data_IF_593273343769
#
_entry.id   IF_593273343769
#
_cell.length_a   1.000
_cell.length_b   1.000
_cell.length_c   1.000
_cell.angle_alpha   90.00
_cell.angle_beta   90.00
_cell.angle_gamma   90.00
#
_symmetry.space_group_name_H-M   'P 1'
#
loop_
_entity.id
_entity.type
_entity.pdbx_description
1 polymer ?
#
# COMPACT_ATOMS: atom_id res chain seq x y z
N UNK A 1 -4.79 -23.13 2.84
CA UNK A 1 -4.10 -21.70 3.37
C UNK A 1 -2.97 -21.94 4.14
N UNK A 2 -2.13 -21.95 3.70
CA UNK A 2 -0.73 -22.33 4.47
C UNK A 2 -0.45 -21.05 4.81
N UNK A 3 0.02 -20.72 6.11
CA UNK A 3 0.67 -19.24 6.53
C UNK A 3 2.32 -19.01 6.18
N UNK A 4 2.40 -17.88 5.29
CA UNK A 4 3.41 -17.28 5.19
C UNK A 4 4.02 -16.90 6.54
N UNK A 5 4.46 -17.03 7.37
CA UNK A 5 4.90 -16.42 8.20
C UNK A 5 6.40 -15.58 8.20
N UNK A 6 6.15 -14.14 8.72
CA UNK A 6 7.45 -13.83 8.55
C UNK A 6 8.29 -13.85 9.85
N UNK A 7 8.74 -14.12 10.55
CA UNK A 7 9.11 -14.32 11.79
C UNK A 7 10.75 -13.15 11.74
N UNK A 8 10.19 -12.29 12.77
CA UNK A 8 11.45 -11.32 12.48
C UNK A 8 12.45 -11.62 13.59
N UNK A 9 13.73 -11.72 12.87
CA UNK A 9 14.86 -12.01 13.64
C UNK A 9 15.67 -11.02 14.16
N UNK A 10 15.50 -10.91 15.46
CA UNK A 10 16.24 -9.92 16.15
C UNK A 10 17.33 -11.02 17.15
N UNK A 11 18.47 -11.48 17.06
CA UNK A 11 19.52 -12.16 17.70
C UNK A 11 20.91 -11.35 17.40
N UNK A 12 20.85 -11.16 18.53
CA UNK A 12 22.76 -10.12 18.56
C UNK A 12 23.77 -10.96 17.85
N UNK A 13 24.81 -10.33 17.09
CA UNK A 13 25.69 -10.17 16.73
C UNK A 13 26.64 -10.89 18.14
N UNK A 14 27.91 -11.61 17.50
CA UNK A 14 28.82 -12.13 18.19
C UNK A 14 28.39 -13.05 19.39
N UNK A 15 28.88 -14.53 18.89
CA UNK A 15 29.69 -15.68 19.51
C UNK A 15 28.76 -16.98 18.73
N UNK A 16 29.16 -17.32 17.31
CA UNK A 16 29.03 -18.45 17.23
C UNK A 16 29.90 -18.48 15.68
N UNK A 17 31.32 -19.07 16.10
CA UNK A 17 32.12 -18.98 15.29
C UNK A 17 32.67 -20.90 15.83
N UNK A 18 32.83 -21.64 15.02
CA UNK A 18 32.71 -23.57 15.52
C UNK A 18 31.45 -24.14 15.89
N UNK A 19 30.56 -24.57 14.89
CA UNK A 19 29.26 -25.58 15.64
C UNK A 19 29.16 -26.78 14.77
N UNK A 20 30.51 -27.65 14.48
CA UNK A 20 30.17 -28.53 13.32
C UNK A 20 28.68 -29.19 13.44
N UNK A 21 28.31 -29.54 12.57
CA UNK A 21 27.13 -29.99 11.48
C UNK A 21 26.60 -31.26 11.86
N UNK A 22 25.48 -30.98 12.67
CA UNK A 22 24.67 -32.39 13.06
C UNK A 22 23.54 -32.39 11.95
N UNK A 23 23.95 -32.57 10.24
CA UNK A 23 23.24 -32.86 9.09
C UNK A 23 21.86 -34.03 9.59
N UNK A 24 20.64 -34.18 9.57
CA UNK A 24 20.01 -34.54 9.41
C UNK A 24 19.39 -34.91 8.40
N UNK A 25 18.91 -36.51 7.66
CA UNK A 25 18.25 -36.93 6.30
C UNK A 25 17.39 -36.34 6.07
N UNK A 26 16.96 -35.41 6.48
CA UNK A 26 15.57 -34.27 5.89
C UNK A 26 16.94 -33.03 5.29
N UNK A 27 17.56 -32.66 5.79
CA UNK A 27 18.33 -31.50 5.57
C UNK A 27 18.99 -31.80 4.28
N UNK A 28 19.85 -32.86 4.15
CA UNK A 28 20.63 -33.70 2.81
C UNK A 28 19.39 -33.88 1.79
N UNK A 29 18.07 -34.53 1.89
CA UNK A 29 17.20 -34.24 0.77
C UNK A 29 16.82 -33.04 0.66
N UNK A 30 16.64 -32.17 1.21
CA UNK A 30 15.98 -30.82 0.94
C UNK A 30 17.23 -29.78 -0.02
N UNK A 31 18.48 -30.06 0.43
CA UNK A 31 19.74 -29.93 -0.30
C UNK A 31 19.85 -30.66 -1.78
N UNK A 32 19.62 -31.69 -1.94
CA UNK A 32 19.81 -32.68 -3.23
C UNK A 32 18.46 -32.20 -3.77
N UNK A 33 17.67 -31.32 -3.74
CA UNK A 33 16.76 -30.12 -4.89
C UNK A 33 17.48 -29.15 -5.41
N UNK A 34 18.44 -28.85 -4.86
CA UNK A 34 18.98 -27.60 -5.35
C UNK A 34 20.05 -28.12 -6.73
N UNK A 35 19.91 -27.26 -7.98
CA UNK A 35 20.84 -27.92 -8.71
C UNK A 35 22.11 -27.92 -8.69
N UNK A 36 23.17 -28.62 -9.15
CA UNK A 36 24.06 -29.41 -8.25
C UNK A 36 25.28 -28.32 -7.83
N UNK A 37 25.61 -27.07 -9.01
CA UNK A 37 26.64 -26.23 -8.94
C UNK A 37 26.08 -25.46 -7.36
N UNK A 38 24.68 -25.45 -6.69
CA UNK A 38 24.57 -24.86 -5.53
C UNK A 38 24.24 -25.17 -3.98
N UNK A 39 25.00 -27.10 -4.02
CA UNK A 39 24.51 -27.67 -3.17
C UNK A 39 25.67 -27.63 -1.92
N UNK A 40 26.42 -27.36 -2.19
CA UNK A 40 27.86 -27.85 -1.61
C UNK A 40 27.78 -26.34 -0.59
N UNK A 41 27.45 -25.16 -0.93
CA UNK A 41 27.43 -23.89 -0.79
C UNK A 41 25.68 -23.55 0.15
N UNK A 42 25.07 -23.98 -0.76
CA UNK A 42 23.40 -24.11 0.43
C UNK A 42 23.67 -25.23 1.68
N UNK A 43 24.73 -26.03 1.39
CA UNK A 43 24.61 -27.14 2.47
C UNK A 43 25.57 -26.13 4.02
N UNK A 44 26.64 -25.55 3.57
CA UNK A 44 27.56 -24.45 4.18
C UNK A 44 26.07 -23.33 5.10
N UNK A 45 25.40 -22.89 4.54
CA UNK A 45 24.37 -21.58 4.84
C UNK A 45 23.11 -22.07 5.52
N UNK A 46 22.89 -23.28 4.71
CA UNK A 46 21.31 -23.64 5.61
C UNK A 46 21.10 -24.48 6.49
N UNK A 47 20.37 -23.98 7.80
CA UNK A 47 19.98 -24.54 8.96
C UNK A 47 18.27 -25.00 8.85
N UNK A 48 18.04 -25.79 8.51
CA UNK A 48 16.69 -26.36 7.95
C UNK A 48 16.17 -26.74 9.56
N UNK A 49 14.96 -26.56 10.19
CA UNK A 49 14.07 -26.96 11.12
C UNK A 49 13.52 -28.26 10.61
N UNK A 50 13.01 -29.31 11.47
CA UNK A 50 11.51 -30.00 11.08
C UNK A 50 10.70 -28.96 10.14
N UNK A 51 9.62 -27.56 10.51
CA UNK A 51 8.91 -27.35 10.41
C UNK A 51 9.49 -26.16 8.65
N UNK A 52 10.80 -26.18 8.12
CA UNK A 52 10.94 -26.06 7.05
C UNK A 52 11.02 -27.10 6.27
N UNK A 53 10.87 -28.28 6.86
CA UNK A 53 11.52 -29.49 5.32
C UNK A 53 9.98 -29.81 5.25
N UNK A 54 8.96 -29.94 6.19
CA UNK A 54 7.64 -29.95 6.12
C UNK A 54 7.14 -29.35 4.97
N UNK A 55 7.63 -27.78 5.29
CA UNK A 55 7.75 -27.03 3.82
C UNK A 55 7.69 -26.91 2.71
N UNK A 56 9.35 -27.08 2.48
CA UNK A 56 9.46 -27.27 1.35
C UNK A 56 9.16 -28.61 0.74
N UNK A 57 9.01 -29.45 1.19
CA UNK A 57 8.67 -30.87 0.72
C UNK A 57 7.32 -30.25 -0.22
N UNK A 58 6.25 -29.69 0.21
CA UNK A 58 5.18 -29.47 -0.42
C UNK A 58 5.36 -28.05 -1.35
N UNK A 59 6.88 -27.89 -1.96
CA UNK A 59 7.09 -26.00 -2.66
C UNK A 59 7.64 -26.77 -4.13
N UNK A 60 7.25 -25.55 -5.52
CA UNK A 60 7.99 -26.58 -6.49
C UNK A 60 9.94 -26.15 -6.26
N UNK A 61 10.57 -27.33 -6.94
CA UNK A 61 12.14 -26.96 -7.08
C UNK A 61 12.81 -25.74 -7.36
N UNK A 62 11.84 -24.48 -7.90
CA UNK A 62 11.84 -23.41 -8.04
C UNK A 62 11.94 -22.32 -7.10
N UNK A 63 10.35 -22.44 -6.45
CA UNK A 63 10.08 -21.91 -4.95
C UNK A 63 10.97 -22.21 -4.13
N UNK A 64 11.81 -23.27 -3.60
CA UNK A 64 12.85 -23.96 -3.09
C UNK A 64 14.04 -22.97 -3.38
N UNK A 65 14.41 -23.28 -4.44
CA UNK A 65 16.02 -22.25 -5.18
C UNK A 65 15.61 -21.03 -4.77
N UNK A 66 14.62 -20.44 -5.22
CA UNK A 66 14.86 -18.81 -4.68
C UNK A 66 14.47 -18.58 -3.13
N UNK A 67 13.83 -19.48 -2.26
CA UNK A 67 14.26 -19.71 -0.31
C UNK A 67 15.41 -19.86 -0.20
N UNK A 68 16.27 -20.93 -0.42
CA UNK A 68 17.44 -21.16 -0.47
C UNK A 68 18.49 -20.21 -0.15
N UNK A 69 18.21 -19.47 -1.86
CA UNK A 69 19.44 -18.38 -2.21
C UNK A 69 18.91 -17.23 -1.04
N UNK A 70 17.58 -16.78 -1.34
CA UNK A 70 17.31 -15.33 0.18
C UNK A 70 18.10 -16.26 1.40
N UNK A 71 17.81 -17.24 1.97
CA UNK A 71 18.70 -17.65 3.35
C UNK A 71 20.49 -17.51 2.58
N UNK A 72 21.08 -17.88 1.83
CA UNK A 72 22.06 -18.05 1.64
C UNK A 72 23.02 -16.63 1.59
N UNK A 73 22.36 -15.50 0.93
CA UNK A 73 22.23 -14.38 0.36
C UNK A 73 22.73 -13.52 1.81
N UNK A 74 22.27 -13.87 2.81
CA UNK A 74 22.50 -13.52 4.35
C UNK A 74 23.84 -13.26 4.58
N UNK A 75 24.48 -13.96 4.58
CA UNK A 75 25.72 -14.23 4.43
C UNK A 75 26.84 -13.78 3.75
N UNK A 76 27.88 -13.12 3.77
CA UNK A 76 28.63 -13.03 3.34
C UNK A 76 29.17 -13.60 2.16
N UNK A 77 29.76 -14.58 2.74
CA UNK A 77 30.39 -15.73 1.63
C UNK A 77 29.50 -16.12 0.62
N UNK A 78 28.14 -16.31 1.46
CA UNK A 78 26.90 -16.87 0.77
C UNK A 78 26.34 -16.14 -0.52
N UNK A 79 26.45 -14.68 -0.44
CA UNK A 79 26.32 -13.11 -1.13
C UNK A 79 27.65 -13.60 -2.00
N UNK A 80 28.70 -13.40 -1.96
CA UNK A 80 29.42 -13.38 -2.68
C UNK A 80 29.72 -15.03 -3.86
N UNK A 81 29.27 -16.12 -3.28
CA UNK A 81 29.11 -17.04 -4.18
C UNK A 81 27.73 -17.24 -5.05
N UNK A 82 26.33 -16.06 -4.58
CA UNK A 82 25.75 -16.03 -5.46
C UNK A 82 25.85 -15.20 -6.33
N UNK A 83 26.60 -14.22 -6.46
CA UNK A 83 27.16 -13.19 -7.44
C UNK A 83 27.86 -14.03 -8.55
N UNK A 84 29.00 -14.55 -8.33
CA UNK A 84 30.22 -15.52 -8.80
C UNK A 84 29.27 -16.68 -9.60
N UNK A 85 28.28 -17.08 -9.30
CA UNK A 85 27.51 -18.02 -10.32
C UNK A 85 26.22 -17.08 -10.91
N UNK A 86 25.85 -16.47 -10.55
CA UNK A 86 25.10 -15.37 -11.91
C UNK A 86 25.95 -15.53 -12.81
N UNK A 87 27.38 -15.11 -12.72
CA UNK A 87 27.80 -15.12 -14.26
C UNK A 87 27.99 -15.81 -15.05
N UNK A 88 27.91 -17.17 -14.30
CA UNK A 88 28.31 -18.94 -14.86
C UNK A 88 26.57 -19.13 -15.24
N UNK A 89 25.49 -19.11 -14.29
CA UNK A 89 24.42 -19.34 -14.77
C UNK A 89 23.54 -19.63 -16.30
N UNK A 90 23.61 -20.20 -16.52
CA UNK A 90 22.60 -20.32 -18.25
C UNK A 90 21.42 -20.81 -18.19
N UNK A 91 20.82 -21.09 -16.91
CA UNK A 91 19.02 -20.93 -17.14
C UNK A 91 18.80 -19.52 -16.01
N UNK A 92 18.04 -19.48 -17.70
CA UNK A 92 17.44 -17.87 -17.24
C UNK A 92 16.23 -17.69 -15.81
N UNK A 93 15.99 -18.99 -15.36
CA UNK A 93 14.90 -19.04 -14.13
C UNK A 93 15.50 -18.85 -12.84
N UNK A 94 16.87 -19.80 -13.19
CA UNK A 94 17.72 -19.34 -12.05
C UNK A 94 18.43 -18.20 -11.73
N UNK A 95 19.06 -17.78 -12.90
CA UNK A 95 19.39 -15.89 -12.57
C UNK A 95 17.99 -15.43 -11.78
N UNK A 96 16.87 -15.57 -12.41
CA UNK A 96 15.86 -14.81 -11.82
C UNK A 96 15.82 -14.65 -10.34
N UNK A 97 15.72 -16.42 -10.03
CA UNK A 97 15.83 -16.28 -8.81
C UNK A 97 17.01 -15.97 -7.51
N UNK A 98 17.93 -16.17 -8.37
CA UNK A 98 19.53 -15.98 -7.42
C UNK A 98 19.38 -13.93 -7.33
N UNK A 99 18.66 -13.02 -8.88
CA UNK A 99 18.41 -11.94 -8.52
C UNK A 99 17.58 -11.36 -7.81
N UNK A 100 16.38 -12.10 -7.80
CA UNK A 100 15.19 -11.62 -6.46
C UNK A 100 15.73 -12.11 -5.33
N UNK A 101 16.64 -13.06 -5.39
CA UNK A 101 17.19 -13.25 -3.91
C UNK A 101 18.16 -12.03 -3.37
N UNK A 102 19.20 -11.76 -4.19
CA UNK A 102 19.66 -9.96 -3.87
C UNK A 102 19.07 -9.41 -3.73
N UNK A 103 18.58 -8.54 -4.45
CA UNK A 103 17.07 -7.53 -4.39
C UNK A 103 16.29 -7.32 -3.38
N UNK A 104 16.00 -8.50 -2.76
CA UNK A 104 15.12 -8.20 -1.37
C UNK A 104 16.33 -8.36 -0.28
N UNK A 105 17.16 -8.31 -0.38
CA UNK A 105 18.60 -7.60 0.77
C UNK A 105 18.90 -6.66 0.47
N UNK A 106 19.12 -6.03 -0.79
CA UNK A 106 18.93 -4.47 -0.87
C UNK A 106 17.48 -3.70 -0.80
N UNK A 107 16.22 -4.29 -0.77
CA UNK A 107 15.42 -3.45 -0.37
C UNK A 107 15.27 -3.61 1.23
N UNK A 108 15.94 -4.37 1.86
CA UNK A 108 15.96 -4.44 3.01
C UNK A 108 16.58 -3.42 4.24
N UNK A 109 18.14 -3.48 3.14
CA UNK A 109 19.02 -2.27 3.76
C UNK A 109 19.04 -1.03 3.37
N UNK A 110 17.99 -1.16 2.37
CA UNK A 110 17.81 0.43 1.85
C UNK A 110 17.14 1.45 2.53
N UNK A 111 16.16 0.54 3.63
CA UNK A 111 15.43 1.28 5.21
C UNK A 111 16.39 1.77 6.08
N UNK A 112 17.69 1.02 6.32
CA UNK A 112 18.67 1.33 7.28
C UNK A 112 20.12 2.54 6.43
N UNK A 113 20.08 2.62 5.32
CA UNK A 113 20.86 3.02 4.41
C UNK A 113 22.59 2.73 5.01
N UNK A 114 22.52 0.84 4.43
CA UNK A 114 23.77 0.41 4.57
C UNK A 114 23.97 -0.58 3.54
N UNK A 115 25.00 -0.60 2.83
CA UNK A 115 25.37 -1.86 1.57
C UNK A 115 24.27 -2.11 0.52
N UNK A 116 24.44 -1.25 -0.38
CA UNK A 116 23.59 -1.44 -1.62
C UNK A 116 24.08 -2.39 -2.67
N UNK A 117 25.54 -2.02 -3.17
CA UNK A 117 26.41 -2.88 -3.51
C UNK A 117 27.72 -2.69 -3.85
N UNK A 118 28.75 -4.06 -3.65
CA UNK A 118 30.20 -3.26 -3.64
C UNK A 118 30.63 -2.46 -6.02
N UNK A 119 30.69 -2.26 -5.96
CA UNK A 119 31.38 -1.46 -7.37
C UNK A 119 31.44 -2.75 -8.47
N UNK A 120 31.75 -4.25 -7.81
CA UNK A 120 32.34 -5.44 -8.81
C UNK A 120 30.87 -5.95 -8.97
N UNK A 121 29.98 -6.09 -7.72
CA UNK A 121 28.90 -6.51 -7.54
C UNK A 121 27.73 -5.66 -8.57
N UNK A 122 27.87 -4.41 -8.53
CA UNK A 122 27.05 -3.76 -9.74
C UNK A 122 27.33 -3.38 -11.28
N UNK A 123 28.85 -4.04 -11.43
CA UNK A 123 29.24 -4.41 -12.46
C UNK A 123 28.50 -5.86 -13.22
N UNK A 124 28.43 -6.60 -12.44
CA UNK A 124 27.68 -7.61 -12.50
C UNK A 124 26.28 -7.47 -12.87
N UNK A 125 25.68 -6.78 -12.12
CA UNK A 125 24.00 -6.35 -12.40
C UNK A 125 23.78 -5.65 -13.49
N UNK A 126 25.28 -4.34 -13.44
CA UNK A 126 24.72 -3.88 -14.56
C UNK A 126 24.94 -4.56 -15.71
N UNK A 127 25.57 -5.34 -16.30
CA UNK A 127 25.97 -6.47 -16.81
C UNK A 127 24.44 -7.54 -17.64
N UNK A 128 23.88 -7.56 -16.52
CA UNK A 128 22.61 -8.22 -16.65
C UNK A 128 21.35 -7.46 -17.10
N UNK A 129 21.14 -6.48 -16.45
CA UNK A 129 20.52 -5.52 -16.92
C UNK A 129 20.45 -5.15 -18.36
N UNK A 130 22.07 -5.11 -18.62
CA UNK A 130 21.37 -4.47 -19.87
C UNK A 130 21.90 -5.66 -21.40
N UNK A 131 21.94 -6.74 -21.11
CA UNK A 131 22.67 -7.44 -21.47
C UNK A 131 22.07 -9.07 -21.69
N UNK A 132 21.31 -9.80 -20.41
CA UNK A 132 20.69 -10.69 -20.50
C UNK A 132 19.50 -11.18 -21.39
N UNK A 133 19.82 -12.67 -21.63
CA UNK A 133 18.85 -13.02 -22.60
C UNK A 133 17.57 -13.45 -22.08
N UNK A 134 17.70 -13.63 -20.73
CA UNK A 134 16.09 -13.95 -19.73
C UNK A 134 15.61 -12.25 -19.33
N UNK A 135 14.53 -12.34 -20.22
CA UNK A 135 14.02 -10.47 -20.04
C UNK A 135 13.70 -10.11 -18.27
N UNK A 136 12.97 -11.21 -17.62
CA UNK A 136 12.94 -10.99 -16.45
C UNK A 136 14.35 -11.02 -15.79
N UNK A 137 15.32 -11.89 -16.32
CA UNK A 137 16.31 -11.45 -15.34
C UNK A 137 16.88 -10.38 -15.90
N UNK A 138 16.89 -9.58 -16.94
CA UNK A 138 16.88 -8.29 -17.23
C UNK A 138 16.37 -7.26 -16.30
N UNK A 139 14.90 -7.45 -16.57
CA UNK A 139 14.02 -6.59 -15.92
C UNK A 139 14.26 -6.41 -14.03
N UNK A 140 14.33 -7.83 -13.38
CA UNK A 140 14.77 -7.09 -12.10
C UNK A 140 16.00 -6.91 -11.48
N UNK A 141 16.91 -6.99 -12.50
CA UNK A 141 18.51 -6.58 -12.60
C UNK A 141 18.26 -4.94 -13.25
N UNK A 142 17.82 -4.53 -13.76
CA UNK A 142 17.38 -3.22 -13.82
C UNK A 142 16.68 -2.38 -12.67
N UNK A 143 16.13 -2.88 -12.16
CA UNK A 143 15.56 -2.21 -10.83
C UNK A 143 16.82 -2.19 -9.71
N UNK A 144 17.45 -3.21 -9.51
CA UNK A 144 18.62 -3.42 -8.55
C UNK A 144 19.45 -2.06 -8.70
N UNK A 145 19.54 -2.15 -10.25
CA UNK A 145 21.10 -1.16 -10.74
C UNK A 145 19.92 0.42 -10.02
N UNK A 146 18.87 0.61 -10.80
CA UNK A 146 17.83 2.01 -9.86
C UNK A 146 17.95 1.77 -8.47
N UNK A 147 17.81 0.84 -7.65
CA UNK A 147 18.05 1.13 -6.24
C UNK A 147 19.57 1.29 -6.07
N UNK A 148 20.68 0.75 -6.31
CA UNK A 148 21.52 1.07 -5.97
C UNK A 148 22.28 2.56 -6.35
N UNK A 149 21.81 3.02 -7.57
CA UNK A 149 22.19 4.18 -7.77
C UNK A 149 21.22 5.38 -6.96
N UNK A 150 20.15 4.67 -6.48
CA UNK A 150 19.47 5.88 -5.35
C UNK A 150 20.23 5.56 -4.46
N UNK A 151 20.88 4.66 -3.49
CA UNK A 151 21.47 4.89 -2.59
C UNK A 151 22.70 5.57 -2.27
N UNK A 152 23.71 5.63 -3.69
CA UNK A 152 24.51 6.54 -4.01
C UNK A 152 24.48 8.24 -3.64
N UNK A 153 23.31 8.29 -4.31
CA UNK A 153 22.48 9.99 -4.19
C UNK A 153 22.29 9.87 -2.88
N UNK A 154 21.61 9.36 -2.22
CA UNK A 154 21.63 9.27 -0.56
C UNK A 154 22.48 9.61 0.16
N UNK A 155 23.49 8.97 0.29
CA UNK A 155 24.86 8.97 0.88
C UNK A 155 25.71 10.43 0.49
N UNK A 156 25.36 10.53 -0.61
CA UNK A 156 25.69 12.46 -1.19
C UNK A 156 24.98 13.31 -0.39
N UNK A 157 23.59 13.31 -0.48
CA UNK A 157 22.89 13.92 0.55
C UNK A 157 23.02 14.15 1.58
N UNK A 158 23.42 12.73 2.72
CA UNK A 158 23.57 13.09 3.81
C UNK A 158 25.01 13.54 3.99
N UNK A 159 26.01 13.37 3.25
CA UNK A 159 27.15 14.18 3.20
C UNK A 159 27.30 15.37 3.65
N UNK A 160 26.74 16.19 2.19
CA UNK A 160 26.08 17.35 2.26
C UNK A 160 25.58 18.14 2.95
N UNK A 161 24.36 17.47 3.90
CA UNK A 161 23.76 17.83 5.01
C UNK A 161 24.63 18.03 6.18
N UNK A 162 25.97 16.95 6.38
CA UNK A 162 26.56 17.29 7.94
C UNK A 162 27.97 18.67 7.53
N UNK A 163 27.72 19.12 6.38
CA UNK A 163 28.41 20.29 5.72
C UNK A 163 27.75 21.89 5.92
N UNK A 164 26.39 21.53 6.61
CA UNK A 164 25.59 22.61 7.42
C UNK A 164 24.70 23.24 6.21
N UNK A 165 24.18 22.13 4.87
CA UNK A 165 23.21 22.86 3.40
C UNK A 165 22.15 22.89 3.82
N UNK A 166 21.88 23.71 2.61
CA UNK A 166 20.04 24.25 2.54
C UNK A 166 19.05 23.93 2.43
N UNK A 167 17.97 24.64 2.72
CA UNK A 167 16.35 24.19 2.16
C UNK A 167 16.24 23.53 0.62
N UNK A 168 17.48 24.21 -0.01
CA UNK A 168 17.20 23.31 -1.49
C UNK A 168 17.66 22.31 -1.51
N UNK A 169 18.59 21.48 -0.69
CA UNK A 169 18.79 20.22 -0.74
C UNK A 169 17.44 19.61 -0.31
N UNK A 170 16.58 20.12 0.75
CA UNK A 170 15.23 19.62 1.03
C UNK A 170 14.31 19.80 0.16
N UNK A 171 14.16 20.76 -0.55
CA UNK A 171 13.46 20.71 -1.90
C UNK A 171 13.65 19.79 -3.06
N UNK A 172 15.03 19.61 -3.31
CA UNK A 172 15.49 18.63 -4.08
C UNK A 172 15.33 17.23 -3.44
N UNK A 173 15.70 17.00 -2.42
CA UNK A 173 15.14 15.85 -1.90
C UNK A 173 13.38 15.27 -2.20
N UNK A 174 12.54 16.71 -1.56
CA UNK A 174 11.59 16.38 -1.76
C UNK A 174 10.92 16.06 -3.17
N UNK A 175 11.60 16.79 -4.27
CA UNK A 175 11.25 16.49 -5.67
C UNK A 175 11.75 15.04 -5.75
N UNK A 176 13.05 14.93 -5.72
CA UNK A 176 14.06 13.26 -5.95
C UNK A 176 12.99 11.95 -5.43
N UNK A 177 12.86 12.53 -3.67
CA UNK A 177 12.59 11.30 -3.02
C UNK A 177 11.00 11.54 -2.53
N UNK A 178 10.34 11.48 -2.86
CA UNK A 178 9.19 10.93 -3.72
C UNK A 178 8.79 9.85 -3.09
N UNK A 179 8.70 9.12 -2.11
CA UNK A 179 9.34 7.70 -1.47
C UNK A 179 8.41 6.69 -2.28
N UNK A 180 7.25 7.05 -2.40
CA UNK A 180 6.34 6.34 -3.51
C UNK A 180 6.15 6.83 -5.11
N UNK A 181 6.51 6.69 -6.01
CA UNK A 181 6.17 6.89 -7.31
C UNK A 181 6.85 7.60 -8.57
N UNK A 182 8.19 7.08 -8.66
CA UNK A 182 8.77 7.31 -9.93
C UNK A 182 8.97 6.13 -10.75
N UNK A 183 8.19 5.45 -11.09
CA UNK A 183 8.07 4.18 -12.21
C UNK A 183 6.66 4.48 -12.62
N UNK A 184 5.89 5.24 -12.45
CA UNK A 184 4.24 5.59 -12.93
C UNK A 184 4.23 6.45 -13.67
N UNK A 185 4.58 5.89 -15.07
CA UNK A 185 4.47 6.77 -16.12
C UNK A 185 3.18 7.11 -16.67
N UNK A 186 2.18 8.09 -15.82
CA UNK A 186 1.07 8.83 -16.34
C UNK A 186 0.84 10.09 -16.96
N UNK A 187 0.53 9.99 -17.72
CA UNK A 187 0.37 11.23 -18.58
C UNK A 187 0.00 12.62 -17.56
N UNK A 188 0.57 13.70 -17.93
CA UNK A 188 0.73 14.76 -17.02
C UNK A 188 -1.57 15.26 -16.86
N UNK A 189 -1.96 15.17 -18.35
CA UNK A 189 -3.38 15.53 -18.33
C UNK A 189 -3.98 14.70 -17.09
N UNK A 190 -3.38 13.12 -16.58
CA UNK A 190 -4.43 12.34 -15.68
C UNK A 190 -4.09 12.77 -14.17
N UNK A 191 -3.45 13.89 -14.30
CA UNK A 191 -4.08 14.37 -12.76
C UNK A 191 -4.19 15.80 -12.61
N UNK A 192 -5.16 15.90 -14.11
CA UNK A 192 -5.68 17.39 -14.31
C UNK A 192 -7.14 16.78 -13.42
N UNK A 193 -7.44 17.12 -12.52
CA UNK A 193 -9.11 17.28 -11.94
C UNK A 193 -9.74 17.22 -12.59
N UNK A 194 -11.14 16.89 -12.77
CA UNK A 194 -12.65 17.60 -13.85
C UNK A 194 -12.92 18.93 -13.25
N UNK A 195 -13.47 19.34 -13.96
CA UNK A 195 -14.09 20.47 -13.59
C UNK A 195 -15.36 20.07 -12.18
N UNK A 196 -15.79 20.49 -11.79
CA UNK A 196 -17.03 20.36 -10.73
C UNK A 196 -18.41 19.62 -11.02
N UNK A 197 -18.41 18.31 -10.60
CA UNK A 197 -20.14 17.69 -11.66
C UNK A 197 -20.88 17.51 -10.15
N UNK A 198 -21.65 17.12 -10.58
CA UNK A 198 -22.86 17.34 -9.01
C UNK A 198 -23.69 15.49 -9.67
N UNK A 199 -23.02 14.70 -8.66
CA UNK A 199 -23.80 13.22 -8.30
C UNK A 199 -25.05 13.29 -7.52
N UNK A 200 -25.51 14.17 -6.67
CA UNK A 200 -27.03 14.25 -6.05
C UNK A 200 -27.28 15.41 -6.03
N UNK A 201 -28.43 16.01 -6.64
CA UNK A 201 -28.94 16.94 -6.35
C UNK A 201 -29.06 17.59 -4.91
N UNK A 202 -28.78 19.30 -4.72
CA UNK A 202 -28.55 19.67 -3.34
C UNK A 202 -29.74 19.89 -2.89
N UNK A 203 -31.02 19.34 -3.48
CA UNK A 203 -31.67 19.48 -2.67
C UNK A 203 -33.07 17.79 -2.17
N UNK A 204 -31.62 16.69 -1.99
CA UNK A 204 -32.06 15.69 -1.33
C UNK A 204 -30.90 15.61 -0.66
N UNK A 205 -31.25 14.74 0.63
CA UNK A 205 -30.92 13.79 1.65
C UNK A 205 -29.80 13.08 0.40
N UNK A 206 -28.39 12.79 1.24
CA UNK A 206 -27.83 11.30 0.74
C UNK A 206 -27.23 10.71 1.66
N UNK A 207 -27.67 8.95 1.44
CA UNK A 207 -26.87 8.41 1.99
C UNK A 207 -25.66 7.68 1.28
N UNK A 208 -24.74 7.75 1.55
CA UNK A 208 -23.32 7.35 1.33
C UNK A 208 -22.68 5.97 1.89
N UNK A 209 -22.12 4.94 1.08
CA UNK A 209 -21.50 3.96 1.77
C UNK A 209 -19.76 4.44 1.76
N UNK A 210 -19.19 4.01 2.95
CA UNK A 210 -17.59 4.83 2.36
C UNK A 210 -16.78 3.16 3.33
N UNK A 211 -15.76 2.72 2.34
CA UNK A 211 -14.79 1.91 2.96
C UNK A 211 -13.29 1.73 1.99
N UNK A 212 -12.71 1.68 2.82
CA UNK A 212 -10.87 1.34 2.14
C UNK A 212 -10.36 -0.30 2.40
N UNK A 213 -9.34 -0.59 1.88
CA UNK A 213 -8.71 -1.44 2.13
C UNK A 213 -9.47 -3.02 2.47
N UNK A 214 -10.18 -3.21 1.49
CA UNK A 214 -10.64 -4.38 1.09
C UNK A 214 -10.13 -5.19 0.09
N UNK A 215 -9.50 -4.58 -1.21
CA UNK A 215 -9.13 -5.61 -2.48
C UNK A 215 -8.00 -6.72 -2.53
N UNK A 216 -8.57 -7.47 -1.27
CA UNK A 216 -7.74 -8.70 -1.01
C UNK A 216 -8.09 -10.22 -1.52
N UNK A 217 -9.43 -10.63 -2.07
CA UNK A 217 -10.48 -11.60 -2.60
C UNK A 217 -10.11 -12.46 -1.08
N UNK A 218 -10.32 -11.54 0.23
CA UNK A 218 -10.45 -12.32 1.83
C UNK A 218 -12.04 -12.82 2.04
N UNK A 219 -11.78 -13.89 2.40
CA UNK A 219 -13.31 -14.20 3.44
C UNK A 219 -13.78 -13.07 3.87
N UNK A 220 -12.75 -12.23 4.11
CA UNK A 220 -13.51 -11.16 5.08
C UNK A 220 -14.01 -10.06 4.29
N UNK A 221 -13.59 -9.66 3.41
CA UNK A 221 -13.69 -8.76 2.11
C UNK A 221 -15.64 -9.17 1.26
N UNK A 222 -15.13 -10.49 0.87
CA UNK A 222 -16.90 -11.33 0.52
C UNK A 222 -17.80 -11.49 1.45
N UNK A 223 -17.28 -11.42 2.72
CA UNK A 223 -18.73 -11.60 3.84
C UNK A 223 -19.10 -9.70 4.20
N UNK A 224 -18.29 -8.63 3.60
CA UNK A 224 -18.33 -7.33 4.20
C UNK A 224 -19.42 -7.27 2.73
N UNK A 225 -18.95 -7.40 1.52
CA UNK A 225 -19.34 -7.21 0.62
C UNK A 225 -21.02 -7.19 0.75
N UNK A 226 -21.35 -8.77 1.17
CA UNK A 226 -22.35 -9.09 1.34
C UNK A 226 -23.65 -8.16 2.38
N UNK A 227 -22.73 -8.07 3.40
CA UNK A 227 -22.88 -7.40 4.48
C UNK A 227 -23.94 -5.97 3.93
N UNK A 228 -23.14 -5.16 3.36
CA UNK A 228 -23.08 -3.90 2.23
C UNK A 228 -24.21 -3.91 1.47
N UNK A 229 -24.36 -5.20 0.60
CA UNK A 229 -25.32 -5.07 -0.35
C UNK A 229 -26.74 -5.40 0.58
N UNK A 230 -26.70 -6.60 1.50
CA UNK A 230 -27.77 -6.63 2.38
C UNK A 230 -28.37 -5.22 3.30
N UNK A 231 -27.26 -4.09 3.80
CA UNK A 231 -28.02 -3.27 4.29
C UNK A 231 -28.29 -2.07 3.03
N UNK A 232 -27.59 -2.39 1.92
CA UNK A 232 -28.59 -1.57 1.11
C UNK A 232 -29.70 -1.85 0.67
N UNK A 233 -30.26 -3.20 0.46
CA UNK A 233 -31.72 -3.31 0.45
C UNK A 233 -32.41 -2.83 1.48
N UNK A 234 -32.35 -2.64 2.63
CA UNK A 234 -32.92 -2.12 3.65
C UNK A 234 -32.77 -0.77 3.72
N UNK A 235 -31.48 -0.22 3.84
CA UNK A 235 -31.41 1.25 3.54
C UNK A 235 -30.48 1.50 2.28
N UNK A 236 -31.29 2.03 1.34
CA UNK A 236 -30.37 2.61 0.23
C UNK A 236 -29.37 3.21 0.22
N UNK A 237 -28.92 3.53 -0.71
CA UNK A 237 -27.39 4.02 -0.98
C UNK A 237 -27.62 5.07 -2.55
N UNK A 238 -27.09 5.93 -1.90
CA UNK A 238 -27.17 6.91 -3.71
C UNK A 238 -25.87 7.11 -4.27
N UNK A 239 -24.69 6.30 -3.45
CA UNK A 239 -23.51 6.31 -3.76
C UNK A 239 -22.97 5.50 -3.13
N UNK A 240 -21.19 5.31 -3.40
CA UNK A 240 -20.31 5.11 -2.67
C UNK A 240 -19.09 5.62 -2.42
N UNK A 241 -18.41 5.50 -1.95
CA UNK A 241 -16.85 6.04 -1.73
C UNK A 241 -15.70 5.31 -1.91
N UNK A 242 -14.50 4.91 -2.53
CA UNK A 242 -13.53 3.97 -1.55
C UNK A 242 -12.18 5.25 -1.03
N UNK A 243 -11.78 4.49 0.23
CA UNK A 243 -10.81 4.80 1.34
C UNK A 243 -9.09 4.79 1.04
N UNK A 244 -9.01 4.17 -0.86
CA UNK A 244 -8.10 3.54 -1.10
C UNK A 244 -7.56 2.05 -0.50
N UNK A 245 -6.70 1.47 -0.98
CA UNK A 245 -5.73 0.29 -1.18
C UNK A 245 -7.23 -0.57 -1.84
N UNK A 246 -7.14 -0.31 -3.21
CA UNK A 246 -8.35 -1.05 -3.69
C UNK A 246 -8.21 -2.18 -4.05
N UNK A 247 -6.59 -2.51 -4.69
CA UNK A 247 -6.14 -3.93 -4.68
C UNK A 247 -4.85 -4.39 -4.36
N UNK A 248 -4.96 -5.08 -3.30
CA UNK A 248 -3.60 -5.64 -2.33
C UNK A 248 -2.97 -6.68 -3.41
N UNK A 249 -1.66 -7.40 -3.32
CA UNK A 249 -0.62 -6.26 -2.54
C UNK A 249 -0.33 -5.69 -3.37
N UNK A 250 -0.05 -5.51 -4.45
CA UNK A 250 0.79 -4.62 -5.05
C UNK A 250 -0.30 -3.54 -6.70
N UNK A 251 -1.46 -3.64 -6.07
CA UNK A 251 -2.32 -2.78 -6.86
C UNK A 251 -2.41 -3.90 -8.25
N UNK A 252 -3.11 -3.28 -9.77
CA UNK A 252 -3.72 -4.23 -10.50
C UNK A 252 -2.62 -3.48 -11.93
N UNK A 253 -2.56 -4.53 -12.91
CA UNK A 253 -1.64 -4.33 -13.59
C UNK A 253 -1.88 -4.09 -15.08
N UNK A 254 -3.45 -3.79 -14.95
CA UNK A 254 -3.87 -3.55 -16.37
C UNK A 254 -5.63 -3.30 -16.25
N UNK A 255 -6.19 -2.55 -17.24
CA UNK A 255 -8.14 -2.33 -16.40
C UNK A 255 -8.57 -3.82 -16.96
N UNK A 256 -8.18 -4.74 -17.90
CA UNK A 256 -8.39 -6.27 -18.23
C UNK A 256 -8.07 -6.85 -17.14
N UNK A 257 -7.47 -6.93 -16.70
CA UNK A 257 -7.16 -7.85 -15.21
C UNK A 257 -8.29 -8.79 -14.39
N UNK A 258 -7.80 -9.55 -14.40
CA UNK A 258 -9.87 -10.86 -13.81
C UNK A 258 -9.54 -9.81 -12.35
N UNK A 259 -9.03 -9.31 -11.60
CA UNK A 259 -9.16 -9.04 -10.14
C UNK A 259 -10.64 -8.22 -10.21
N UNK A 260 -10.35 -7.24 -11.55
CA UNK A 260 -11.45 -6.33 -11.25
C UNK A 260 -12.76 -7.09 -11.23
N UNK A 261 -13.05 -8.21 -11.96
CA UNK A 261 -14.42 -8.92 -11.96
C UNK A 261 -14.25 -9.79 -10.10
N UNK A 262 -13.00 -10.01 -10.09
CA UNK A 262 -13.62 -10.80 -8.67
C UNK A 262 -13.16 -10.52 -7.36
N UNK A 263 -12.93 -9.30 -7.26
CA UNK A 263 -12.63 -8.13 -5.93
C UNK A 263 -13.64 -7.35 -6.17
N UNK A 264 -13.70 -6.74 -7.85
CA UNK A 264 -14.58 -5.93 -7.45
C UNK A 264 -16.34 -6.01 -8.32
N UNK A 265 -16.55 -5.99 -9.64
CA UNK A 265 -17.53 -6.19 -9.99
C UNK A 265 -18.35 -7.30 -9.33
N UNK A 266 -18.12 -8.29 -9.13
CA UNK A 266 -18.97 -9.35 -8.76
C UNK A 266 -19.57 -9.44 -7.74
N UNK A 267 -18.88 -8.40 -6.55
CA UNK A 267 -18.92 -8.30 -5.09
C UNK A 267 -19.92 -7.22 -4.62
N UNK A 268 -19.88 -5.94 -5.71
CA UNK A 268 -19.83 -4.71 -4.99
C UNK A 268 -20.80 -4.03 -6.74
N UNK A 269 -20.72 -4.44 -7.85
CA UNK A 269 -21.79 -4.64 -9.27
C UNK A 269 -22.99 -4.95 -8.79
N UNK A 270 -23.73 -6.01 -7.71
CA UNK A 270 -25.04 -5.70 -7.35
C UNK A 270 -26.02 -4.52 -6.67
N UNK A 271 -24.57 -3.81 -6.35
CA UNK A 271 -25.57 -2.71 -5.21
C UNK A 271 -25.94 -1.78 -6.35
N UNK A 272 -25.58 -1.69 -7.70
CA UNK A 272 -26.31 -0.94 -8.84
C UNK A 272 -25.88 0.95 -8.09
N UNK A 273 -24.92 1.18 -7.55
CA UNK A 273 -24.69 2.71 -7.34
C UNK A 273 -22.95 2.65 -8.38
N UNK A 274 -22.64 3.70 -8.19
CA UNK A 274 -21.37 4.77 -8.48
C UNK A 274 -20.13 4.05 -7.42
N UNK A 275 -19.18 3.92 -7.70
CA UNK A 275 -18.00 4.33 -6.33
C UNK A 275 -17.17 5.48 -6.56
N UNK A 276 -16.95 6.27 -5.77
CA UNK A 276 -15.48 7.65 -6.22
C UNK A 276 -14.83 6.94 -6.00
N UNK A 277 -13.44 6.75 -6.34
CA UNK A 277 -12.18 5.78 -5.66
C UNK A 277 -11.22 6.82 -5.30
N UNK A 278 -10.50 6.78 -4.53
CA UNK A 278 -8.95 7.15 -4.49
C UNK A 278 -8.17 6.41 -4.16
N UNK A 279 -6.34 6.39 -4.49
CA UNK A 279 -5.43 5.55 -4.39
C UNK A 279 -5.16 5.51 -2.44
N UNK A 280 -4.61 4.25 -2.21
CA UNK A 280 -3.76 3.90 -1.21
C UNK A 280 -2.45 3.50 -1.30
N UNK A 281 -1.82 2.98 -0.60
CA UNK A 281 -0.56 2.89 -0.50
C UNK A 281 -0.11 1.86 -1.68
N UNK A 282 -1.07 0.14 -1.56
CA UNK A 282 -1.10 -0.75 -2.01
C UNK A 282 -1.36 -0.75 -3.79
N UNK A 283 -2.17 0.57 -4.20
CA UNK A 283 -2.29 0.69 -5.00
C UNK A 283 -0.91 1.06 -6.11
N UNK A 284 -0.31 1.55 -5.62
CA UNK A 284 1.25 2.51 -5.71
C UNK A 284 2.30 1.46 -5.72
N UNK A 285 2.22 0.44 -4.94
CA UNK A 285 3.15 -1.32 -5.37
C UNK A 285 3.71 -1.58 -6.83
N UNK A 286 3.01 -1.44 -7.36
CA UNK A 286 2.90 -1.95 -8.47
C UNK A 286 3.01 -0.12 -10.01
N UNK A 287 4.08 -0.20 -10.54
CA UNK A 287 4.38 0.70 -11.53
C UNK A 287 3.03 0.97 -12.71
N UNK A 288 2.17 0.29 -12.97
CA UNK A 288 1.24 -0.18 -13.79
C UNK A 288 -0.33 0.59 -13.04
N UNK A 289 -0.03 0.19 -11.53
CA UNK A 289 -1.78 0.06 -11.22
C UNK A 289 -2.82 1.60 -11.05
N UNK A 290 -1.91 2.89 -10.88
CA UNK A 290 -2.27 3.95 -10.91
C UNK A 290 -3.36 4.35 -12.05
N UNK A 291 -2.28 3.79 -13.39
CA UNK A 291 -2.32 4.00 -15.27
C UNK A 291 -4.10 2.86 -15.30
N UNK A 292 -3.94 2.01 -14.73
CA UNK A 292 -4.75 1.14 -15.02
C UNK A 292 -6.33 1.12 -13.94
N UNK A 293 -6.35 1.76 -12.83
CA UNK A 293 -7.33 1.94 -12.04
C UNK A 293 -8.12 2.99 -12.72
N UNK A 294 -7.57 4.04 -13.52
CA UNK A 294 -8.14 5.24 -13.98
C UNK A 294 -8.68 4.75 -15.37
N UNK A 295 -7.77 4.04 -16.23
CA UNK A 295 -7.94 3.46 -17.43
C UNK A 295 -9.42 2.47 -17.46
N UNK A 296 -9.82 1.77 -16.18
CA UNK A 296 -10.85 1.41 -15.51
C UNK A 296 -12.34 1.68 -15.74
N UNK A 297 -11.98 2.36 -15.12
CA UNK A 297 -13.22 4.27 -14.92
C UNK A 297 -13.59 4.31 -16.19
N UNK A 298 -13.08 4.11 -17.29
CA UNK A 298 -13.46 4.04 -18.76
C UNK A 298 -14.52 3.23 -19.37
N UNK A 299 -14.18 2.04 -18.46
CA UNK A 299 -15.36 0.85 -18.95
C UNK A 299 -16.15 0.21 -17.80
N UNK A 300 -16.08 0.88 -16.83
CA UNK A 300 -17.25 0.13 -15.83
C UNK A 300 -17.96 1.36 -15.40
N UNK A 301 -19.13 0.47 -15.10
CA UNK A 301 -20.13 1.34 -14.77
C UNK A 301 -20.27 1.48 -13.15
N UNK A 302 -19.79 1.30 -12.55
CA UNK A 302 -19.76 0.99 -11.25
C UNK A 302 -18.19 2.05 -10.47
N UNK A 303 -17.25 1.91 -11.37
CA UNK A 303 -15.59 2.30 -10.61
C UNK A 303 -15.77 3.88 -11.06
N UNK A 304 -15.83 4.95 -10.50
CA UNK A 304 -15.40 6.51 -10.99
C UNK A 304 -14.36 6.69 -10.27
N UNK A 305 -13.29 6.60 -11.56
CA UNK A 305 -12.07 7.61 -10.82
C UNK A 305 -11.54 8.64 -11.78
N UNK A 306 -11.91 9.52 -12.24
CA UNK A 306 -11.61 10.87 -13.20
C UNK A 306 -10.36 11.24 -13.07
N UNK A 307 -9.82 10.97 -12.43
CA UNK A 307 -8.35 11.34 -12.13
C UNK A 307 -7.88 11.19 -10.03
N UNK A 308 -6.41 11.20 -9.72
CA UNK A 308 -6.16 11.12 -8.51
C UNK A 308 -6.23 11.56 -7.49
N UNK A 309 -6.87 13.10 -7.37
CA UNK A 309 -7.70 14.47 -7.07
C UNK A 309 -8.51 14.59 -7.58
N UNK A 310 -10.45 15.07 -6.77
CA UNK A 310 -11.27 15.68 -7.47
C UNK A 310 -12.13 16.16 -7.07
N UNK A 311 -13.49 16.69 -6.97
CA UNK A 311 -14.13 17.16 -6.02
C UNK A 311 -16.05 17.42 -6.82
N UNK A 312 -16.97 16.92 -6.38
CA UNK A 312 -18.11 17.12 -6.86
C UNK A 312 -18.84 17.25 -5.65
N UNK A 313 -20.90 17.51 -6.03
CA UNK A 313 -21.67 18.12 -5.07
C UNK A 313 -22.52 16.58 -5.14
N UNK A 314 -22.82 16.49 -3.73
CA UNK A 314 -24.01 15.60 -3.59
C UNK A 314 -25.03 16.10 -2.45
N UNK A 315 -26.12 16.47 -2.85
CA UNK A 315 -26.99 17.13 -1.89
C UNK A 315 -26.54 18.45 -1.43
N UNK A 316 -26.10 18.45 0.04
CA UNK A 316 -26.00 19.95 0.48
C UNK A 316 -24.61 19.56 1.08
N UNK A 317 -24.03 18.53 0.54
CA UNK A 317 -22.33 18.22 0.82
C UNK A 317 -21.53 18.32 -0.78
N UNK A 318 -19.88 19.20 -0.17
CA UNK A 318 -19.27 19.06 -1.45
C UNK A 318 -18.13 18.00 -0.71
N UNK A 319 -17.50 16.83 -1.55
CA UNK A 319 -16.69 16.06 -1.38
C UNK A 319 -15.56 16.35 -2.14
N UNK A 320 -14.53 16.16 -1.52
CA UNK A 320 -12.82 16.45 -1.72
C UNK A 320 -12.11 14.72 -1.53
N UNK A 321 -11.88 14.53 -2.60
CA UNK A 321 -11.03 13.23 -2.82
C UNK A 321 -9.46 13.90 -3.21
N UNK A 322 -8.19 12.97 -2.07
CA UNK A 322 -7.11 13.20 -2.58
C UNK A 322 -6.13 12.38 -2.48
N UNK A 323 -5.35 12.12 -2.86
CA UNK A 323 -4.34 11.43 -3.13
C UNK A 323 -3.15 11.54 -1.81
N UNK A 324 -3.85 10.80 -0.80
CA UNK A 324 -2.57 11.01 0.40
C UNK A 324 -1.32 10.36 0.41
N UNK A 325 -1.14 9.65 -0.67
CA UNK A 325 0.08 8.89 -1.32
C UNK A 325 1.35 9.47 -1.54
N UNK A 326 0.63 10.51 -2.65
CA UNK A 326 1.59 11.57 -3.39
C UNK A 326 1.07 13.03 -3.22
N UNK A 327 0.64 13.32 -2.04
CA UNK A 327 0.06 14.90 -1.56
C UNK A 327 1.53 15.97 -1.84
N UNK A 328 1.18 15.96 -3.30
CA UNK A 328 2.06 17.19 -3.85
C UNK A 328 1.36 18.78 -3.14
N UNK A 329 2.46 19.86 -3.39
CA UNK A 329 2.01 21.17 -2.95
C UNK A 329 1.21 21.69 -4.84
N UNK A 330 0.91 21.43 -5.36
CA UNK A 330 -0.05 21.39 -6.71
C UNK A 330 -1.30 20.91 -6.05
N UNK A 331 -1.41 19.45 -5.54
CA UNK A 331 -2.84 19.29 -5.50
C UNK A 331 -3.54 20.10 -3.60
N UNK A 332 -2.32 20.26 -2.71
CA UNK A 332 -2.93 21.13 -1.60
C UNK A 332 -3.21 22.02 -2.25
N UNK A 333 -2.43 23.48 -3.02
CA UNK A 333 -3.00 24.07 -3.77
C UNK A 333 -4.27 24.52 -4.14
N UNK A 334 -4.76 23.34 -5.36
CA UNK A 334 -5.71 23.10 -5.86
C UNK A 334 -6.69 22.41 -4.73
N UNK A 335 -6.49 21.84 -3.78
CA UNK A 335 -7.35 21.53 -2.05
C UNK A 335 -8.07 23.18 -1.77
N UNK A 336 -7.12 23.92 -0.93
CA UNK A 336 -7.33 25.00 -0.62
C UNK A 336 -8.26 25.84 -1.70
N UNK A 337 -7.70 26.09 -3.05
CA UNK A 337 -8.47 26.53 -3.85
C UNK A 337 -9.90 25.96 -4.17
N UNK A 338 -10.20 24.68 -4.11
CA UNK A 338 -11.79 24.52 -4.71
C UNK A 338 -12.27 24.10 -3.15
N UNK A 339 -11.70 24.19 -1.74
CA UNK A 339 -12.97 24.30 -0.57
C UNK A 339 -12.84 25.79 -0.71
N UNK A 340 -11.93 26.73 -0.71
CA UNK A 340 -12.31 28.44 -0.83
C UNK A 340 -12.92 28.91 -1.61
N UNK A 341 -13.60 28.31 -2.63
CA UNK A 341 -14.85 28.29 -3.79
C UNK A 341 -15.92 27.53 -3.43
N UNK A 342 -15.81 26.16 -2.44
CA UNK A 342 -17.21 25.96 -2.32
C UNK A 342 -18.25 26.87 -1.03
N UNK A 343 -19.35 26.70 -1.58
CA UNK A 343 -20.41 27.25 -0.93
C UNK A 343 -21.23 26.05 -0.49
N UNK A 344 -20.73 24.73 -0.27
CA UNK A 344 -21.74 23.52 -0.13
C UNK A 344 -22.04 23.83 1.97
N UNK A 345 -23.01 22.91 2.19
CA UNK A 345 -23.21 23.34 3.97
C UNK A 345 -22.22 22.14 4.23
N UNK A 346 -21.76 21.50 3.93
CA UNK A 346 -20.80 20.12 4.52
C UNK A 346 -19.82 20.22 3.31
N UNK A 347 -18.71 19.96 3.97
CA UNK A 347 -17.35 19.56 3.02
C UNK A 347 -16.50 18.56 4.22
N UNK A 348 -16.52 17.74 3.22
CA UNK A 348 -16.07 16.27 3.68
C UNK A 348 -14.93 15.71 2.31
N UNK A 349 -13.81 16.14 3.41
CA UNK A 349 -12.51 15.55 2.77
C UNK A 349 -12.09 13.89 2.51
N UNK A 350 -11.87 13.06 1.87
CA UNK A 350 -11.64 11.54 1.96
C UNK A 350 -10.63 11.65 1.13
N UNK A 351 -8.91 10.45 1.65
CA UNK A 351 -8.27 9.59 1.11
C UNK A 351 -7.74 8.65 1.80
N UNK A 352 -6.67 8.11 2.02
CA UNK A 352 -6.04 7.17 2.30
C UNK A 352 -5.83 6.89 3.66
N UNK A 353 -4.64 8.38 3.88
CA UNK A 353 -4.13 7.67 5.01
C UNK A 353 -4.36 8.61 6.06
N UNK A 354 -4.48 8.40 7.45
CA UNK A 354 -4.73 9.24 8.77
C UNK A 354 -4.31 10.15 9.01
N UNK A 355 -4.92 11.09 9.79
CA UNK A 355 -4.16 12.55 10.43
C UNK A 355 -3.50 12.04 11.87
N UNK A 356 -4.91 10.84 12.14
CA UNK A 356 -4.73 10.69 13.63
C UNK A 356 -5.54 9.24 13.75
N UNK A 357 -4.62 8.42 14.52
CA UNK A 357 -4.59 7.10 14.44
C UNK A 357 -3.71 6.53 15.67
N UNK A 358 -5.07 5.74 16.60
CA UNK A 358 -4.87 4.84 17.77
C UNK A 358 -4.21 3.86 17.38
N UNK A 359 -3.67 3.27 15.59
CA UNK A 359 -3.10 2.10 15.22
C UNK A 359 -1.95 2.49 15.35
N UNK A 360 -1.68 3.83 14.26
CA UNK A 360 -0.02 4.30 14.46
C UNK A 360 0.29 5.74 15.02
N UNK A 361 -1.00 6.01 15.62
CA UNK A 361 -0.73 7.22 16.15
C UNK A 361 -0.69 8.73 14.84
N UNK A 362 -0.26 9.75 15.17
CA UNK A 362 -0.50 10.83 14.69
C UNK A 362 0.47 11.04 13.72
N UNK A 363 -0.34 11.38 12.40
CA UNK A 363 0.45 12.00 11.15
C UNK A 363 1.35 12.70 10.90
N UNK A 364 2.29 13.17 11.41
CA UNK A 364 3.16 14.75 11.73
C UNK A 364 3.00 15.64 10.14
N UNK A 365 3.54 14.78 8.96
CA UNK A 365 3.19 15.19 7.96
C UNK A 365 1.96 16.22 7.82
N UNK A 366 0.78 15.11 7.31
CA UNK A 366 -0.81 15.43 7.35
C UNK A 366 -1.46 16.55 8.06
N UNK A 367 -0.71 16.83 9.47
CA UNK A 367 -0.71 17.38 10.61
C UNK A 367 -0.43 18.82 10.39
N UNK A 368 1.00 18.79 9.62
CA UNK A 368 1.73 20.08 9.19
C UNK A 368 1.15 20.94 8.06
N UNK A 369 0.96 20.01 6.87
CA UNK A 369 0.63 20.29 5.40
C UNK A 369 -0.72 20.31 5.20
N UNK A 370 -1.33 19.15 5.92
CA UNK A 370 -3.04 19.04 5.49
C UNK A 370 -3.76 19.44 6.06
N UNK A 371 -4.03 19.17 7.68
CA UNK A 371 -4.77 19.93 8.68
C UNK A 371 -5.04 21.57 8.10
N UNK A 372 -4.01 22.10 8.24
CA UNK A 372 -4.23 23.96 8.60
C UNK A 372 -5.23 24.21 7.34
N UNK A 373 -4.94 23.45 6.17
CA UNK A 373 -6.22 23.86 5.09
C UNK A 373 -7.42 23.57 5.27
N UNK A 374 -7.91 22.44 6.17
CA UNK A 374 -8.74 22.15 6.27
C UNK A 374 -9.25 22.50 7.32
N UNK A 375 -8.76 22.98 8.34
CA UNK A 375 -9.35 23.99 9.48
C UNK A 375 -9.75 25.62 8.99
N UNK A 376 -8.88 25.78 7.96
CA UNK A 376 -8.80 27.80 7.54
C UNK A 376 -9.98 27.26 6.95
N UNK A 377 -11.06 26.35 5.45
CA UNK A 377 -11.72 26.01 4.86
C UNK A 377 -13.15 25.47 5.55
N UNK A 378 -12.68 25.34 6.99
CA UNK A 378 -14.15 25.05 7.76
C UNK A 378 -14.31 23.90 7.27
N UNK A 379 -13.49 22.67 6.80
CA UNK A 379 -13.99 21.36 6.33
C UNK A 379 -14.76 20.55 8.07
N UNK A 380 -15.72 20.06 7.69
CA UNK A 380 -16.31 19.45 8.47
C UNK A 380 -15.92 17.72 9.13
N UNK A 381 -15.33 17.02 7.86
CA UNK A 381 -15.10 15.69 8.16
C UNK A 381 -14.36 15.56 7.10
N UNK A 382 -13.17 14.44 8.11
CA UNK A 382 -12.07 14.09 7.25
C UNK A 382 -11.79 12.35 7.47
N UNK A 383 -12.32 11.93 6.20
CA UNK A 383 -12.14 9.98 6.42
C UNK A 383 -11.56 9.82 5.61
N UNK A 384 -10.92 8.40 6.03
CA UNK A 384 -9.58 7.64 5.31
C UNK A 384 -10.03 6.08 5.77
N UNK A 385 -8.78 5.27 4.82
CA UNK A 385 -8.41 3.64 5.24
C UNK A 385 -7.17 3.75 5.92
N UNK A 386 -6.22 2.74 5.91
CA UNK A 386 -4.97 2.42 5.62
C UNK A 386 -5.15 1.85 6.89
N UNK A 387 -5.89 1.98 7.95
CA UNK A 387 -5.86 1.72 9.52
C UNK A 387 -6.75 0.39 9.20
N UNK A 388 -6.49 -1.06 9.61
CA UNK A 388 -7.51 -1.69 9.27
C UNK A 388 -8.53 -2.01 10.70
N UNK A 389 -9.09 -1.32 10.89
CA UNK A 389 -10.47 -1.12 11.58
C UNK A 389 -11.39 0.23 11.79
N UNK A 390 -11.94 -0.16 12.58
CA UNK A 390 -12.81 1.93 12.24
C UNK A 390 -12.47 1.98 13.76
N UNK A 391 -12.44 3.81 13.34
CA UNK A 391 -12.32 4.76 14.47
C UNK A 391 -12.70 6.38 14.38
N UNK A 392 -13.21 7.05 15.22
CA UNK A 392 -13.30 8.03 15.38
C UNK A 392 -12.23 8.42 16.26
N UNK A 393 -11.19 9.83 16.00
CA UNK A 393 -10.79 10.48 16.83
C UNK A 393 -11.26 11.92 16.70
N UNK A 394 -10.98 12.34 18.37
CA UNK A 394 -11.47 13.61 19.09
C UNK A 394 -10.09 14.38 19.22
N UNK A 395 -10.12 15.64 18.73
CA UNK A 395 -8.63 15.94 18.74
C UNK A 395 -9.46 18.21 19.37
N UNK A 396 -8.77 18.96 19.28
CA UNK A 396 -8.88 20.23 19.90
C UNK A 396 -9.55 21.03 18.48
N UNK A 397 -9.16 20.05 16.98
CA UNK A 397 -9.33 20.70 15.97
C UNK A 397 -11.30 20.93 15.47
N UNK A 398 -11.90 21.32 14.79
CA UNK A 398 -13.05 21.28 14.33
C UNK A 398 -13.58 20.19 13.05
N UNK A 399 -12.44 19.46 13.10
CA UNK A 399 -12.88 18.67 12.12
C UNK A 399 -13.15 17.13 12.84
N UNK A 400 -13.72 16.91 11.93
CA UNK A 400 -13.76 15.20 12.54
C UNK A 400 -13.48 14.20 11.84
N UNK A 401 -12.47 13.29 12.40
CA UNK A 401 -12.03 12.49 12.05
C UNK A 401 -12.10 11.12 11.85
N UNK A 402 -12.60 10.40 10.86
CA UNK A 402 -13.25 8.74 10.86
C UNK A 402 -11.98 8.18 10.27
N UNK A 403 -11.76 7.14 10.79
CA UNK A 403 -11.05 5.50 9.98
C UNK A 403 -12.15 4.64 9.52
N UNK A 404 -12.23 3.96 8.30
CA UNK A 404 -12.86 3.13 7.57
C UNK A 404 -12.51 2.16 6.88
N UNK A 405 -11.01 1.80 7.83
CA UNK A 405 -10.22 0.69 6.74
C UNK A 405 -10.56 -0.69 6.99
N UNK A 406 -11.91 -0.94 7.20
CA UNK A 406 -12.48 -2.54 7.67
C UNK A 406 -12.44 -3.43 6.55
N UNK A 407 -12.26 -3.19 5.27
CA UNK A 407 -13.22 -3.51 4.19
C UNK A 407 -13.02 -4.80 4.13
N UNK A 408 -12.03 -5.62 4.12
CA UNK A 408 -11.39 -7.03 4.20
C UNK A 408 -9.91 -7.61 4.62
N UNK A 409 -9.22 -6.70 4.45
CA UNK A 409 -7.69 -6.79 4.44
C UNK A 409 -7.30 -6.81 6.50
N UNK A 410 -6.43 -7.44 6.59
CA UNK A 410 -6.12 -8.34 7.79
C UNK A 410 -5.89 -7.19 8.88
N UNK A 411 -7.32 -7.14 9.97
CA UNK A 411 -7.42 -6.08 10.72
C UNK A 411 -6.37 -6.00 11.79
N UNK A 412 -5.93 -4.63 12.17
CA UNK A 412 -5.03 -4.36 12.92
C UNK A 412 -5.58 -4.23 14.80
N UNK A 413 -4.80 -4.15 15.05
CA UNK A 413 -4.49 -3.80 17.04
C UNK A 413 -4.39 -2.60 17.03
N UNK A 414 -4.58 -1.82 17.98
CA UNK A 414 -5.27 -0.64 18.29
C UNK A 414 -4.88 0.04 19.88
N UNK A 415 -3.52 0.62 19.73
CA UNK A 415 -3.31 1.35 21.10
C UNK A 415 -4.24 1.46 22.19
N UNK A 416 -4.51 1.05 23.28
CA UNK A 416 -5.28 1.32 24.48
C UNK A 416 -5.57 2.04 24.75
N UNK A 417 -4.00 2.89 24.85
CA UNK A 417 -3.76 4.57 25.75
C UNK A 417 -3.85 5.48 24.39
N UNK A 418 -4.41 5.50 23.08
CA UNK A 418 -4.34 6.34 22.78
C UNK A 418 -5.19 7.44 22.92
N UNK A 419 -5.04 8.71 23.20
CA UNK A 419 -5.32 9.65 23.91
C UNK A 419 -6.24 10.55 23.41
N UNK A 420 -6.64 10.27 21.94
CA UNK A 420 -7.63 11.67 20.92
C UNK A 420 -8.93 10.03 20.76
N UNK A 421 -8.63 9.40 21.34
CA UNK A 421 -9.43 8.09 20.68
C UNK A 421 -11.06 8.10 21.15
N UNK A 422 -12.23 8.53 20.03
CA UNK A 422 -13.85 8.58 20.96
C UNK A 422 -14.02 7.21 20.93
N UNK A 423 -14.29 6.64 19.41
CA UNK A 423 -14.65 5.39 18.94
C UNK A 423 -13.23 4.53 18.53
N UNK A 424 -13.39 3.18 18.65
CA UNK A 424 -12.33 2.24 17.98
C UNK A 424 -12.77 1.43 18.23
N UNK A 425 -13.01 0.29 16.92
CA UNK A 425 -13.44 -1.32 17.04
C UNK A 425 -12.77 -1.72 15.90
N UNK A 426 -12.50 -3.32 16.27
CA UNK A 426 -11.90 -4.47 15.67
C UNK A 426 -12.45 -5.36 15.17
N UNK A 427 -13.19 -4.96 13.49
CA UNK A 427 -13.62 -6.14 13.23
C UNK A 427 -14.15 -5.43 11.51
N UNK A 428 -14.56 -6.32 10.57
CA UNK A 428 -14.61 -5.81 9.46
C UNK A 428 -15.94 -5.24 9.33
N UNK A 429 -16.48 -4.36 8.96
CA UNK A 429 -17.43 -3.16 8.07
C UNK A 429 -16.82 -2.32 7.51
N UNK A 430 -17.94 -1.52 7.45
CA UNK A 430 -17.91 -0.37 6.40
C UNK A 430 -18.76 1.27 7.30
N UNK A 431 -18.52 2.24 6.34
CA UNK A 431 -19.37 3.78 6.71
C UNK A 431 -20.36 3.78 6.17
N UNK A 432 -21.61 4.86 6.50
CA UNK A 432 -22.63 5.00 6.30
C UNK A 432 -22.69 6.39 6.62
N UNK A 433 -22.62 7.36 6.02
CA UNK A 433 -22.85 8.67 5.90
C UNK A 433 -24.17 9.34 5.49
N UNK A 434 -25.33 10.03 6.33
CA UNK A 434 -26.35 10.60 6.54
C UNK A 434 -26.42 11.80 6.29
N UNK A 435 -26.18 12.57 4.70
CA UNK A 435 -26.45 13.63 5.12
C UNK A 435 -27.65 14.44 4.54
N UNK A 436 -27.80 15.44 5.77
CA UNK A 436 -29.12 16.58 5.01
C UNK A 436 -28.93 17.95 5.53
N UNK A 437 -29.68 18.77 5.36
CA UNK A 437 -29.40 20.48 5.44
C UNK A 437 -29.18 20.67 6.90
N UNK A 438 -29.40 19.91 8.02
CA UNK A 438 -29.58 19.86 9.33
C UNK A 438 -28.19 19.19 10.20
N UNK A 439 -27.73 18.06 9.66
CA UNK A 439 -26.84 17.29 9.71
C UNK A 439 -26.18 16.11 8.84
N UNK A 440 -24.96 15.70 9.35
CA UNK A 440 -24.34 15.12 8.77
C UNK A 440 -24.17 13.56 10.01
N UNK A 441 -24.83 12.22 9.95
CA UNK A 441 -24.14 11.24 10.98
C UNK A 441 -23.35 10.65 10.22
N UNK A 442 -22.41 10.09 10.71
CA UNK A 442 -21.37 8.81 10.23
C UNK A 442 -21.46 7.32 11.07
N UNK A 443 -21.69 6.55 10.51
CA UNK A 443 -22.42 4.84 11.26
C UNK A 443 -21.18 4.25 10.79
N UNK A 444 -20.71 3.69 11.73
CA UNK A 444 -19.99 2.51 11.79
C UNK A 444 -20.93 0.98 11.65
N UNK A 445 -20.88 0.17 10.74
CA UNK A 445 -22.02 -0.66 10.28
C UNK A 445 -20.56 -2.25 10.58
N UNK A 446 -21.40 -2.65 11.69
CA UNK A 446 -20.60 -4.72 11.29
C UNK A 446 -21.01 -5.42 10.11
N UNK A 447 -20.73 -6.66 10.07
CA UNK A 447 -20.74 -7.74 8.95
C UNK A 447 -22.24 -8.00 9.42
N UNK A 448 -22.81 -8.28 10.42
CA UNK A 448 -23.88 -8.37 10.71
C UNK A 448 -25.03 -7.68 10.20
N UNK A 449 -24.40 -6.23 9.73
CA UNK A 449 -25.56 -4.97 9.37
C UNK A 449 -25.91 -4.39 10.82
N UNK A 450 -25.47 -4.72 11.53
CA UNK A 450 -25.53 -3.57 12.84
C UNK A 450 -25.19 -2.58 13.25
N UNK A 451 -25.36 -1.26 13.36
CA UNK A 451 -25.02 0.10 14.08
C UNK A 451 -24.15 -0.17 15.09
N UNK A 452 -22.44 -0.36 14.95
CA UNK A 452 -21.74 -0.18 16.06
C UNK A 452 -21.38 0.89 16.64
N UNK A 453 -21.56 1.80 15.84
CA UNK A 453 -21.16 3.42 16.27
C UNK A 453 -22.36 4.74 15.38
N UNK A 454 -22.23 5.35 15.86
CA UNK A 454 -22.95 6.86 15.47
C UNK A 454 -22.27 7.90 15.97
N UNK A 455 -21.89 8.84 15.27
CA UNK A 455 -21.76 10.33 15.65
C UNK A 455 -22.42 11.24 14.78
N UNK A 456 -22.94 12.22 15.38
CA UNK A 456 -24.29 13.12 15.33
C UNK A 456 -23.26 14.86 14.81
N UNK A 457 -23.18 15.03 13.83
CA UNK A 457 -22.52 16.56 13.45
C UNK A 457 -23.51 17.36 12.92
N UNK A 458 -23.52 18.40 14.07
CA UNK A 458 -24.46 19.39 13.42
C UNK A 458 -23.53 20.63 13.48
N UNK A 459 -24.09 21.98 12.65
CA UNK A 459 -23.80 23.18 12.16
C UNK A 459 -24.23 24.30 13.01
#
# INVERSE_FOLDING_TARGET
MKKVVFLSLAISCAALAQQERTSNAGTDKAIGRLPAAYREAAGKYLHLTEKNLAHIEKESDQDWAHEAFATMVKQPEGRAFLFAQLEKETDGQLRVSVLEALENIVKVDAQTLKNGFTPDELKIVREHATSDSDSKAAAVALNMVYLADRYEENELLAQRRKLGDSTELREYEISHFSRYGEIIRMPAFAYKAPPLFTVVPSNKSVRLLAFGDFGTGSAGQLQDAQAMLAYHKAHPFDFGVTLGDNFYSRGVSSPDEPRWQTQWEQLYGPLGIKFYAVYGNHDYNSPDSPAAELAYARQSSTWVFPAPYYTYTAGAAQLFAIDTIRLSDDELAWLDDALSKSTAKWKIVYGHYHIYSATRGDNRELIARLLPILEKNHVQIYLNGHDHNMQEAGTDSPVHFFTSGAGGAGLYDMKPTYKNSIFKDKQFGFSVLEIDQQHVDVIFVDMDGKEVYRSHITK
#
